data_IF_561799886492
#
_entry.id   IF_561799886492
#
_cell.length_a   1.000
_cell.length_b   1.000
_cell.length_c   1.000
_cell.angle_alpha   90.00
_cell.angle_beta   90.00
_cell.angle_gamma   90.00
#
_symmetry.space_group_name_H-M   'P 1'
#
loop_
_entity.id
_entity.type
_entity.pdbx_description
1 polymer ?
#
# COMPACT_ATOMS: atom_id res chain seq x y z
N UNK A 1 -3.74 13.42 0.39
CA UNK A 1 -3.97 12.36 -0.62
C UNK A 1 -3.18 11.29 -0.12
N UNK A 2 -3.73 10.35 -0.22
CA UNK A 2 -2.95 8.81 0.03
C UNK A 2 -2.32 8.42 -0.94
N UNK A 3 -1.13 8.18 -0.64
CA UNK A 3 0.06 7.28 -2.06
C UNK A 3 0.04 5.85 -0.89
N UNK A 4 -0.06 4.70 -1.42
CA UNK A 4 0.47 3.34 -0.91
C UNK A 4 1.50 3.37 -1.77
N UNK A 5 2.60 3.20 -1.47
CA UNK A 5 3.62 2.21 -2.71
C UNK A 5 4.19 0.60 -1.52
N UNK A 6 3.93 -0.15 -2.73
CA UNK A 6 4.06 -1.43 -2.23
C UNK A 6 5.64 -2.03 -2.79
N UNK A 7 6.47 -2.10 -2.28
CA UNK A 7 7.95 -2.45 -3.09
C UNK A 7 8.06 -3.67 -2.64
N UNK A 8 8.32 -4.85 -3.70
CA UNK A 8 7.92 -6.23 -3.65
C UNK A 8 9.43 -6.82 -4.34
N UNK A 9 9.64 -7.99 -3.79
CA UNK A 9 10.89 -8.53 -4.48
C UNK A 9 10.55 -8.97 -5.86
N UNK A 10 11.16 -9.04 -7.21
CA UNK A 10 11.17 -9.83 -7.97
C UNK A 10 10.68 -11.35 -8.18
N UNK A 11 10.84 -11.62 -7.37
CA UNK A 11 10.61 -13.30 -7.75
C UNK A 11 9.18 -13.70 -7.10
N UNK A 12 8.36 -12.32 -6.71
CA UNK A 12 6.73 -12.40 -6.50
C UNK A 12 6.04 -12.29 -8.03
N UNK A 13 6.73 -11.36 -8.66
CA UNK A 13 5.99 -11.04 -10.25
C UNK A 13 4.73 -12.43 -10.68
N UNK A 14 5.86 -13.53 -10.60
CA UNK A 14 4.96 -14.72 -11.47
C UNK A 14 3.79 -15.25 -10.30
N UNK A 15 4.13 -14.82 -8.87
CA UNK A 15 3.23 -15.92 -8.21
C UNK A 15 1.73 -14.75 -7.67
N UNK A 16 2.19 -13.61 -7.79
CA UNK A 16 0.82 -12.51 -7.48
C UNK A 16 0.69 -11.61 -8.11
N UNK A 17 -0.46 -11.53 -8.54
CA UNK A 17 -1.28 -10.42 -10.33
C UNK A 17 -0.99 -9.19 -8.87
N UNK A 18 0.10 -8.68 -9.18
CA UNK A 18 0.03 -7.07 -9.12
C UNK A 18 -1.15 -6.09 -9.12
N UNK A 19 -1.29 -6.05 -10.15
CA UNK A 19 -2.59 -4.93 -11.07
C UNK A 19 -3.96 -5.14 -9.83
N UNK A 20 -4.27 -6.49 -9.45
CA UNK A 20 -5.76 -7.22 -8.68
C UNK A 20 -5.03 -6.57 -6.79
N UNK A 21 -3.54 -6.86 -6.73
CA UNK A 21 -3.51 -6.34 -5.22
C UNK A 21 -3.59 -4.49 -5.56
N UNK A 22 -3.35 -3.96 -6.50
CA UNK A 22 -3.33 -2.98 -6.15
C UNK A 22 -4.88 -2.21 -6.27
N UNK A 23 -5.62 -2.95 -6.88
CA UNK A 23 -6.69 -2.49 -6.34
C UNK A 23 -7.39 -3.22 -5.70
N UNK A 24 -7.31 -4.12 -5.05
CA UNK A 24 -7.69 -4.55 -3.73
C UNK A 24 -6.92 -3.81 -2.14
N UNK A 25 -5.92 -3.17 -2.30
CA UNK A 25 -5.52 -2.16 -1.67
C UNK A 25 -6.21 -0.95 -2.17
N UNK A 26 -6.72 -0.54 -2.95
CA UNK A 26 -7.59 0.81 -3.10
C UNK A 26 -8.69 0.60 -2.90
N UNK A 27 -9.24 -0.43 -2.46
CA UNK A 27 -11.23 -0.78 -2.56
C UNK A 27 -10.71 -0.52 -0.51
N UNK A 28 -9.42 -1.14 -0.06
CA UNK A 28 -9.54 -0.73 1.15
C UNK A 28 -8.84 0.38 1.43
N UNK A 29 -8.47 1.15 1.44
CA UNK A 29 -8.37 2.50 1.67
C UNK A 29 -9.49 3.11 1.35
N UNK A 30 -10.70 3.05 0.68
CA UNK A 30 -11.77 3.51 0.48
C UNK A 30 -12.62 3.13 0.86
N UNK A 31 -12.59 2.02 1.69
CA UNK A 31 -13.70 1.50 2.97
C UNK A 31 -13.42 2.20 3.96
N UNK A 32 -12.65 3.14 4.46
CA UNK A 32 -12.19 3.60 5.41
C UNK A 32 -12.97 4.80 5.70
N UNK A 33 -13.83 5.41 4.48
CA UNK A 33 -14.39 6.08 4.38
C UNK A 33 -13.53 7.73 5.13
N UNK A 34 -12.25 7.90 4.97
CA UNK A 34 -11.51 9.12 5.06
C UNK A 34 -10.46 9.52 3.77
N UNK A 35 -10.96 9.22 2.67
CA UNK A 35 -10.63 10.01 1.57
C UNK A 35 -11.48 9.97 0.46
N UNK A 36 -11.41 11.07 -0.13
CA UNK A 36 -11.85 11.01 -1.64
C UNK A 36 -11.23 10.08 -2.72
N UNK A 37 -12.07 9.79 -3.42
CA UNK A 37 -11.59 8.86 -4.76
C UNK A 37 -10.62 9.55 -5.68
N UNK A 38 -10.81 10.49 -6.04
CA UNK A 38 -9.65 11.43 -7.20
C UNK A 38 -8.43 11.57 -6.34
N UNK A 39 -8.37 11.14 -4.84
CA UNK A 39 -6.82 11.31 -4.14
C UNK A 39 -6.23 10.25 -4.27
N UNK A 40 -6.61 9.21 -4.02
CA UNK A 40 -6.21 7.49 -3.91
C UNK A 40 -4.96 7.81 -5.24
N UNK A 41 -3.73 6.97 -4.28
CA UNK A 41 -2.73 6.30 -5.58
C UNK A 41 -2.36 5.47 -5.12
N UNK A 42 -2.69 4.15 -5.91
CA UNK A 42 -1.74 3.04 -5.12
C UNK A 42 -0.60 2.46 -6.10
N UNK A 43 0.82 2.22 -6.03
CA UNK A 43 1.42 1.47 -7.14
C UNK A 43 2.35 0.12 -6.55
N UNK A 44 2.82 -0.58 -7.48
CA UNK A 44 3.36 -1.94 -6.84
C UNK A 44 4.71 -1.57 -7.54
N UNK A 45 5.79 -1.23 -6.76
CA UNK A 45 7.07 -1.14 -7.61
C UNK A 45 7.76 -2.48 -6.74
N UNK A 46 8.24 -2.84 -8.74
CA UNK A 46 9.66 -4.24 -8.81
C UNK A 46 10.98 -4.12 -8.28
N UNK A 47 11.20 -4.19 -7.27
CA UNK A 47 12.61 -4.49 -6.47
C UNK A 47 13.48 -5.41 -7.68
N UNK A 48 14.23 -4.82 -8.34
CA UNK A 48 15.12 -6.01 -9.09
C UNK A 48 16.18 -6.76 -8.93
N UNK A 49 16.94 -6.25 -7.76
CA UNK A 49 18.27 -6.21 -6.81
C UNK A 49 17.85 -6.38 -5.08
N UNK A 50 18.03 -7.24 -4.79
CA UNK A 50 17.30 -7.68 -2.81
C UNK A 50 18.19 -8.54 -2.56
N UNK A 51 18.69 -8.47 -1.35
CA UNK A 51 19.17 -9.17 -0.31
C UNK A 51 18.00 -9.66 1.33
N UNK A 52 17.62 -10.68 1.45
CA UNK A 52 16.49 -11.09 2.43
C UNK A 52 17.06 -11.98 3.15
N UNK A 53 17.66 -11.59 4.17
CA UNK A 53 17.61 -12.32 5.63
C UNK A 53 18.75 -13.43 5.59
N UNK A 54 18.63 -14.56 5.22
CA UNK A 54 19.45 -15.92 5.35
C UNK A 54 20.06 -16.23 3.70
N UNK A 55 19.42 -15.00 2.52
CA UNK A 55 19.69 -14.63 1.35
C UNK A 55 19.30 -16.02 0.32
N UNK A 56 18.32 -16.67 1.01
CA UNK A 56 17.69 -18.02 0.41
C UNK A 56 17.03 -17.41 -0.61
N UNK A 57 17.11 -18.15 -1.90
CA UNK A 57 16.43 -17.88 -3.35
C UNK A 57 14.92 -17.65 -3.19
N UNK A 58 14.13 -18.57 -2.06
CA UNK A 58 12.58 -18.01 -1.62
C UNK A 58 12.31 -17.43 -1.28
N UNK A 59 12.97 -16.60 -0.31
CA UNK A 59 12.49 -15.25 0.89
C UNK A 59 12.18 -14.18 -0.22
N UNK A 60 11.21 -14.31 -0.18
CA UNK A 60 10.23 -12.66 -0.74
C UNK A 60 9.80 -11.59 0.41
N UNK A 61 9.55 -10.52 -0.41
CA UNK A 61 8.94 -9.30 0.55
C UNK A 61 8.23 -9.08 -0.17
N UNK A 62 7.23 -7.63 0.59
CA UNK A 62 6.16 -6.96 -0.23
C UNK A 62 6.30 -5.68 1.10
N UNK A 63 7.00 -4.47 1.12
CA UNK A 63 7.50 -3.61 2.11
C UNK A 63 6.18 -2.36 1.07
N UNK A 64 5.34 -2.24 2.25
CA UNK A 64 4.18 -1.10 1.91
C UNK A 64 4.13 0.08 2.79
N UNK A 65 4.31 1.06 1.81
CA UNK A 65 4.40 2.58 2.94
C UNK A 65 2.94 3.31 2.35
N UNK A 66 2.20 3.83 3.42
CA UNK A 66 1.29 4.29 2.95
C UNK A 66 1.41 6.05 3.88
N UNK A 67 1.73 6.72 2.58
CA UNK A 67 1.59 8.34 3.13
C UNK A 67 0.36 8.83 2.94
N UNK A 68 0.17 9.95 3.98
CA UNK A 68 -1.10 10.35 3.87
C UNK A 68 -0.55 12.08 4.60
N UNK A 69 -1.74 12.69 4.47
CA UNK A 69 -1.75 14.40 4.53
C UNK A 69 -2.29 14.32 6.04
N UNK A 70 -1.55 14.95 7.12
CA UNK A 70 -1.76 15.12 8.37
C UNK A 70 -3.12 15.72 8.60
N UNK A 71 -3.49 15.91 10.33
CA UNK A 71 -5.01 16.18 10.89
C UNK A 71 -5.86 14.90 11.06
N UNK A 72 -5.24 13.94 10.82
CA UNK A 72 -6.34 12.72 11.14
C UNK A 72 -5.46 12.00 12.65
N UNK A 73 -6.86 11.72 13.56
CA UNK A 73 -6.49 11.07 14.83
C UNK A 73 -5.60 9.73 14.78
N UNK A 74 -4.99 9.40 15.90
CA UNK A 74 -4.45 8.42 15.73
C UNK A 74 -5.01 7.36 15.50
N UNK A 75 -6.27 6.95 16.20
CA UNK A 75 -7.32 5.83 15.81
C UNK A 75 -7.96 5.46 14.68
N UNK A 76 -7.67 7.05 13.40
CA UNK A 76 -8.00 6.99 12.49
C UNK A 76 -7.31 6.26 11.15
N UNK A 77 -5.79 7.16 12.06
CA UNK A 77 -4.09 6.08 10.86
C UNK A 77 -4.21 4.72 11.33
N UNK A 78 -4.48 4.07 12.62
CA UNK A 78 -4.56 2.82 12.43
C UNK A 78 -5.74 2.03 12.02
N UNK A 79 -6.76 2.66 11.86
CA UNK A 79 -8.15 1.91 11.32
C UNK A 79 -7.24 1.90 9.49
N UNK A 80 -6.58 3.25 9.15
CA UNK A 80 -6.05 3.05 7.82
C UNK A 80 -5.06 1.98 7.58
N UNK A 81 -4.40 1.72 8.50
CA UNK A 81 -2.84 0.71 8.60
C UNK A 81 -3.90 -1.01 8.62
N UNK A 82 -4.44 -0.86 9.72
CA UNK A 82 -5.24 -2.21 10.14
C UNK A 82 -6.09 -2.59 9.00
N UNK A 83 -6.28 -2.14 8.64
CA UNK A 83 -7.12 -2.16 7.09
C UNK A 83 -6.59 -2.74 6.08
N UNK A 84 -5.94 -1.51 5.50
CA UNK A 84 -4.98 -2.26 4.57
C UNK A 84 -3.94 -3.91 5.08
N UNK A 85 -3.12 -3.48 6.17
CA UNK A 85 -2.93 -5.06 6.64
C UNK A 85 -3.63 -6.28 6.49
N UNK A 86 -4.52 -6.22 6.90
CA UNK A 86 -5.63 -7.12 6.99
C UNK A 86 -5.82 -7.45 5.63
N UNK A 87 -6.24 -6.51 4.62
CA UNK A 87 -6.75 -7.06 3.29
C UNK A 87 -5.29 -7.56 2.28
N UNK A 88 -3.94 -6.85 2.65
CA UNK A 88 -2.92 -7.67 1.95
C UNK A 88 -2.42 -8.66 2.59
N UNK A 89 -2.55 -8.60 4.11
CA UNK A 89 -2.16 -10.60 4.44
C UNK A 89 -3.49 -11.63 3.98
N UNK A 90 -4.52 -11.16 4.09
CA UNK A 90 -5.65 -12.31 2.98
C UNK A 90 -5.33 -12.94 2.11
N UNK A 91 -4.96 -11.38 1.55
CA UNK A 91 -4.99 -11.63 -0.11
C UNK A 91 -3.19 -12.54 -0.55
N UNK A 92 -2.58 -12.65 0.76
CA UNK A 92 -1.11 -13.15 0.67
C UNK A 92 -1.20 -14.18 1.18
N UNK A 93 -2.22 -14.70 1.84
CA UNK A 93 -2.62 -15.95 2.58
C UNK A 93 -1.54 -17.12 2.44
N UNK A 94 -1.65 -17.32 0.98
CA UNK A 94 -0.59 -18.54 0.38
C UNK A 94 1.02 -18.18 0.59
N UNK A 95 1.23 -17.29 0.43
CA UNK A 95 2.89 -17.09 1.18
C UNK A 95 3.18 -17.43 2.13
N UNK A 96 2.32 -17.24 3.16
CA UNK A 96 2.40 -17.23 4.20
C UNK A 96 2.24 -19.06 5.44
N UNK A 97 1.63 -19.55 4.09
CA UNK A 97 2.03 -20.94 4.27
C UNK A 97 3.67 -21.59 4.38
N UNK A 98 4.87 -20.58 3.60
CA UNK A 98 5.81 -20.76 3.15
C UNK A 98 6.73 -20.28 4.57
N UNK A 99 7.82 -20.31 5.12
CA UNK A 99 8.46 -19.60 5.95
C UNK A 99 9.30 -18.67 5.45
N UNK A 100 9.00 -18.10 3.89
CA UNK A 100 10.12 -16.87 3.62
C UNK A 100 8.92 -16.29 2.92
N UNK A 101 8.19 -15.71 3.83
CA UNK A 101 7.66 -14.36 2.94
C UNK A 101 7.28 -13.18 4.01
N UNK A 102 8.16 -12.05 3.79
CA UNK A 102 7.75 -10.78 4.97
C UNK A 102 6.70 -9.91 4.42
N UNK A 103 5.44 -9.55 5.02
CA UNK A 103 4.84 -8.57 4.72
C UNK A 103 5.22 -7.22 5.91
N UNK A 104 5.28 -5.91 5.47
CA UNK A 104 5.57 -4.72 6.18
C UNK A 104 4.63 -3.59 5.83
N UNK A 105 3.58 -3.43 6.57
CA UNK A 105 2.80 -1.88 6.42
C UNK A 105 3.59 -0.81 7.61
N UNK A 106 3.43 0.09 6.70
CA UNK A 106 4.20 1.39 7.73
C UNK A 106 3.16 2.68 7.17
N UNK A 107 2.48 3.57 8.14
CA UNK A 107 2.39 4.85 7.53
C UNK A 107 3.36 6.04 8.42
N UNK A 108 2.78 6.97 7.37
CA UNK A 108 3.81 8.14 7.57
C UNK A 108 2.57 9.19 6.85
N UNK A 109 2.92 10.58 7.71
CA UNK A 109 2.19 11.61 7.63
C UNK A 109 3.21 12.67 7.19
N UNK A 110 2.84 13.61 6.07
CA UNK A 110 2.84 14.63 5.83
C UNK A 110 2.98 15.74 6.18
N UNK A 111 4.02 16.69 6.19
CA UNK A 111 3.95 18.25 6.50
C UNK A 111 3.52 18.54 5.89
N UNK A 112 2.22 19.31 6.28
CA UNK A 112 1.17 20.41 5.16
C UNK A 112 2.02 21.07 4.76
N UNK A 113 2.71 21.96 5.47
CA UNK A 113 3.24 22.87 5.17
C UNK A 113 4.30 23.30 3.95
N UNK A 114 5.06 21.96 3.80
CA UNK A 114 5.98 21.11 2.96
C UNK A 114 5.14 20.41 1.57
N UNK A 115 3.65 20.49 1.18
CA UNK A 115 3.33 19.42 0.28
C UNK A 115 2.51 20.36 -0.46
N UNK A 116 2.56 20.23 -1.59
CA UNK A 116 1.75 20.99 -2.80
C UNK A 116 0.86 19.88 -3.41
N UNK A 117 -0.20 20.56 -4.37
CA UNK A 117 -1.00 18.88 -4.98
C UNK A 117 -1.83 20.19 -5.77
N UNK A 118 -1.56 19.66 -7.25
CA UNK A 118 -2.24 20.14 -8.09
C UNK A 118 -3.27 18.68 -8.48
N UNK A 119 -4.79 18.71 -8.35
CA UNK A 119 -5.05 17.34 -8.54
C UNK A 119 -6.35 17.25 -9.90
N UNK A 120 -6.32 17.32 -11.46
CA UNK A 120 -7.54 17.43 -11.97
C UNK A 120 -8.18 15.96 -11.90
N UNK A 121 -8.07 15.02 -11.70
CA UNK A 121 -9.19 13.97 -11.77
C UNK A 121 -9.40 13.85 -10.14
N UNK A 122 -9.04 15.16 -8.83
CA UNK A 122 -10.30 15.55 -7.98
C UNK A 122 -11.60 15.85 -8.11
N UNK A 123 -11.22 17.38 -8.99
CA UNK A 123 -12.05 18.27 -9.94
C UNK A 123 -13.10 17.24 -10.86
N UNK A 124 -12.56 16.13 -11.78
CA UNK A 124 -13.66 15.96 -12.32
C UNK A 124 -14.38 15.09 -11.83
N UNK A 125 -14.06 14.37 -10.98
CA UNK A 125 -14.94 13.37 -10.00
C UNK A 125 -15.73 14.05 -9.17
N UNK A 126 -15.61 15.36 -8.58
CA UNK A 126 -16.33 16.15 -8.02
C UNK A 126 -17.62 16.85 -8.40
N UNK A 127 -17.32 16.57 -9.83
CA UNK A 127 -18.54 16.85 -11.41
C UNK A 127 -19.58 16.02 -11.56
N UNK A 128 -18.74 14.40 -11.17
CA UNK A 128 -19.41 13.60 -12.09
C UNK A 128 -20.69 13.50 -10.61
#
# INVERSE_FOLDING_TARGET
>A
MPHVTMEYSANLETRINMAALCRAAKAAIMETGLFELGAVRIRAVRCEHYAIADELPENAFLAVLVRIGAGRTLEEKRNVGETLNLVLADALASLFETPHFALSVDLIENDSALSWKKNAIHARLRKA
#
